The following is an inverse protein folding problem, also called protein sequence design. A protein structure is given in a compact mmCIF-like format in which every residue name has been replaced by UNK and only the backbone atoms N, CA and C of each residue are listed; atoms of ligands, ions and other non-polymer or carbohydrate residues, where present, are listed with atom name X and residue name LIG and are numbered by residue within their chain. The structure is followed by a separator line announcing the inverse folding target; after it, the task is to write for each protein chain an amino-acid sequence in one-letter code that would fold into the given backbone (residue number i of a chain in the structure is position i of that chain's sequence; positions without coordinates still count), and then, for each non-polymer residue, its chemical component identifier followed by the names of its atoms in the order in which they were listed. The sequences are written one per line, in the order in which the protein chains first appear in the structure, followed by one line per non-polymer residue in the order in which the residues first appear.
data_IF_940431347276
#
_entry.id   IF_940431347276
#
_cell.length_a   1.000
_cell.length_b   1.000
_cell.length_c   1.000
_cell.angle_alpha   90.00
_cell.angle_beta   90.00
_cell.angle_gamma   90.00
#
_symmetry.space_group_name_H-M   'P 1'
#
loop_
_entity.id
_entity.type
_entity.pdbx_description
1 polymer ?
#
# COMPACT_ATOMS: atom_id res chain seq x y z
N UNK A 1 3.92 10.28 -14.86
CA UNK A 1 2.57 9.80 -15.90
C UNK A 1 1.90 8.79 -14.78
N UNK A 2 0.76 9.29 -14.86
CA UNK A 2 0.00 8.32 -14.42
C UNK A 2 -0.62 7.40 -15.39
N UNK A 3 -0.14 5.77 -14.98
CA UNK A 3 -0.90 4.67 -15.99
C UNK A 3 -2.32 4.41 -15.18
N UNK A 4 -3.40 4.31 -16.18
CA UNK A 4 -4.51 4.28 -15.89
C UNK A 4 -4.46 2.55 -16.24
N UNK A 5 -4.99 1.96 -15.00
CA UNK A 5 -4.95 0.11 -15.23
C UNK A 5 -6.45 0.09 -15.57
N UNK A 6 -6.18 -0.88 -16.86
CA UNK A 6 -7.50 -1.36 -17.75
C UNK A 6 -8.13 -2.94 -16.47
N UNK A 7 -8.80 -3.35 -17.15
CA UNK A 7 -9.79 -3.88 -16.49
C UNK A 7 -9.16 -5.68 -16.08
N UNK A 8 -8.83 -6.10 -17.48
CA UNK A 8 -7.91 -6.96 -18.15
C UNK A 8 -6.68 -7.39 -17.19
N UNK A 9 -5.81 -6.01 -16.56
CA UNK A 9 -4.87 -5.72 -15.55
C UNK A 9 -5.11 -5.79 -14.21
N UNK A 10 -6.49 -5.92 -14.13
CA UNK A 10 -7.17 -5.84 -12.15
C UNK A 10 -7.33 -7.24 -12.28
N UNK A 11 -6.48 -8.25 -11.66
CA UNK A 11 -6.70 -9.65 -11.75
C UNK A 11 -6.02 -10.57 -10.47
N UNK A 12 -6.71 -11.76 -10.02
CA UNK A 12 -5.42 -12.31 -9.29
C UNK A 12 -6.30 -11.74 -7.55
N UNK A 13 -4.94 -11.99 -6.80
CA UNK A 13 -5.34 -11.82 -5.50
C UNK A 13 -4.86 -10.13 -5.67
N UNK A 14 -5.56 -9.58 -4.56
CA UNK A 14 -5.63 -8.31 -4.63
C UNK A 14 -5.65 -8.24 -2.86
N UNK A 15 -4.83 -7.90 -2.50
CA UNK A 15 -5.02 -7.71 -1.02
C UNK A 15 -4.48 -5.78 -0.07
N UNK A 16 -5.62 -6.45 0.52
CA UNK A 16 -5.62 -4.55 1.50
C UNK A 16 -4.00 -5.05 2.22
N UNK A 17 -3.14 -4.09 2.44
CA UNK A 17 -2.08 -3.60 3.00
C UNK A 17 -2.46 -2.73 3.98
N UNK A 18 -1.61 -3.07 5.43
CA UNK A 18 -1.41 -2.01 6.50
C UNK A 18 -0.56 -0.94 6.50
N UNK A 19 -1.13 0.08 6.58
CA UNK A 19 0.10 1.52 6.61
C UNK A 19 1.07 0.74 8.04
N UNK A 20 2.12 1.30 7.86
CA UNK A 20 3.43 0.86 8.99
C UNK A 20 3.67 2.03 9.42
N UNK A 21 4.00 2.13 10.95
CA UNK A 21 4.23 3.45 11.49
C UNK A 21 5.56 2.97 12.33
N UNK A 22 6.22 4.01 13.26
CA UNK A 22 7.16 3.92 14.05
C UNK A 22 6.27 3.95 15.66
N UNK A 23 6.64 3.97 16.74
CA UNK A 23 6.63 4.17 18.22
C UNK A 23 6.16 5.44 18.19
N UNK A 24 6.71 6.49 17.26
CA UNK A 24 5.91 7.63 17.37
C UNK A 24 4.87 7.89 16.76
N UNK A 25 4.53 7.36 15.80
CA UNK A 25 3.29 7.60 15.12
C UNK A 25 3.51 8.31 13.75
N UNK A 26 4.78 8.24 13.31
CA UNK A 26 5.56 8.48 12.19
C UNK A 26 5.25 7.51 11.37
N UNK A 27 4.81 7.77 9.68
CA UNK A 27 5.10 6.27 8.90
C UNK A 27 6.53 5.69 8.53
N UNK A 28 6.43 4.12 8.93
CA UNK A 28 7.91 3.20 9.15
C UNK A 28 7.82 2.79 7.24
N UNK A 29 8.46 3.86 6.44
CA UNK A 29 8.68 3.48 4.87
C UNK A 29 9.20 2.28 4.84
N UNK A 30 10.15 1.93 5.46
CA UNK A 30 11.28 0.56 5.48
C UNK A 30 10.48 -0.75 5.74
N UNK A 31 10.26 -0.37 6.27
CA UNK A 31 8.87 -1.47 7.13
C UNK A 31 7.63 -1.87 5.80
N UNK A 32 7.21 -1.16 5.17
CA UNK A 32 6.22 -0.82 4.44
C UNK A 32 6.98 -1.35 2.84
N UNK A 33 8.19 -0.89 2.62
CA UNK A 33 8.55 -1.57 1.50
C UNK A 33 8.85 -2.72 1.75
N UNK A 34 9.30 -3.30 2.94
CA UNK A 34 9.45 -4.73 3.41
C UNK A 34 8.36 -5.47 3.04
N UNK A 35 6.92 -5.12 3.50
CA UNK A 35 5.86 -5.76 3.55
C UNK A 35 5.49 -5.96 1.44
N UNK A 36 5.85 -5.25 0.89
CA UNK A 36 5.85 -4.97 -0.64
C UNK A 36 6.67 -5.78 -1.12
N UNK A 37 7.89 -5.93 -0.89
CA UNK A 37 8.69 -7.09 -1.45
C UNK A 37 8.30 -8.35 -0.81
N UNK A 38 7.90 -8.66 0.19
CA UNK A 38 7.17 -9.81 0.54
C UNK A 38 5.88 -10.21 -0.21
N UNK A 39 5.22 -9.23 -0.14
CA UNK A 39 3.95 -9.80 -1.58
C UNK A 39 4.30 -10.23 -2.81
N UNK A 40 5.47 -9.20 -3.63
CA UNK A 40 5.93 -9.49 -4.64
C UNK A 40 6.74 -11.00 -4.51
N UNK A 41 7.29 -11.48 -3.54
CA UNK A 41 7.75 -12.47 -3.72
C UNK A 41 6.84 -13.57 -3.22
N UNK A 42 6.17 -13.37 -3.17
CA UNK A 42 4.22 -14.28 -3.00
C UNK A 42 3.65 -14.27 -4.31
N UNK A 43 3.97 -13.21 -5.39
CA UNK A 43 3.70 -13.28 -6.88
C UNK A 43 2.44 -12.22 -6.80
N UNK A 44 2.13 -11.40 -5.69
CA UNK A 44 1.26 -10.66 -5.83
C UNK A 44 1.84 -9.61 -6.82
N UNK A 45 1.12 -9.04 -7.55
CA UNK A 45 0.88 -7.70 -8.79
C UNK A 45 0.25 -6.35 -8.27
N UNK A 46 -0.83 -6.76 -7.65
CA UNK A 46 -1.62 -5.34 -7.13
C UNK A 46 -2.14 -5.70 -5.55
N UNK A 47 -2.17 -4.18 -5.07
CA UNK A 47 -2.55 -4.09 -3.60
C UNK A 47 -3.54 -2.92 -3.43
N UNK A 48 -4.38 -3.04 -2.34
CA UNK A 48 -4.85 -1.64 -2.01
C UNK A 48 -4.29 -1.12 -0.66
N UNK A 49 -3.98 0.16 -1.03
CA UNK A 49 -3.39 0.97 -0.02
C UNK A 49 -4.35 2.20 0.68
N UNK A 50 -4.70 2.64 1.84
CA UNK A 50 -5.01 3.27 2.40
C UNK A 50 -6.99 2.97 2.54
N UNK A 51 -6.84 1.52 2.62
CA UNK A 51 -8.45 1.40 2.85
C UNK A 51 -8.39 1.19 4.51
N UNK A 52 -9.66 0.65 5.08
CA UNK A 52 -9.85 0.62 6.20
C UNK A 52 -8.53 -0.30 6.98
N UNK A 53 -8.46 -1.16 6.65
CA UNK A 53 -7.30 -2.03 6.72
C UNK A 53 -5.90 -1.68 6.73
N UNK A 54 -5.48 -0.71 6.03
CA UNK A 54 -4.28 0.21 6.01
C UNK A 54 -4.64 1.69 6.83
N UNK A 55 -5.55 1.79 8.08
CA UNK A 55 -5.64 2.96 8.74
C UNK A 55 -5.95 4.15 7.89
N UNK A 56 -6.87 4.03 6.44
CA UNK A 56 -7.12 5.14 5.45
C UNK A 56 -7.95 6.57 6.50
N UNK A 57 -8.48 5.85 7.59
CA UNK A 57 -9.31 7.11 8.16
C UNK A 57 -8.55 7.69 9.43
N UNK A 58 -7.09 7.50 9.39
CA UNK A 58 -6.18 7.87 10.38
C UNK A 58 -5.15 8.85 9.32
N UNK A 59 -4.89 8.13 8.69
CA UNK A 59 -4.11 8.83 7.08
C UNK A 59 -4.18 9.94 7.32
N UNK A 60 -3.18 11.19 6.95
CA UNK A 60 -3.61 12.74 6.12
C UNK A 60 -3.55 12.20 4.65
N UNK A 61 -3.67 13.23 4.17
CA UNK A 61 -4.17 13.35 2.78
C UNK A 61 -2.07 12.55 2.41
N UNK A 62 -1.20 13.38 2.76
CA UNK A 62 0.20 13.21 2.28
C UNK A 62 0.53 12.38 2.62
N UNK A 63 0.43 11.97 3.57
CA UNK A 63 0.83 10.46 4.25
C UNK A 63 0.59 9.17 3.32
N UNK A 64 -0.71 9.18 2.89
CA UNK A 64 -1.40 8.41 1.67
C UNK A 64 -0.70 8.83 0.35
N UNK A 65 -0.51 10.07 0.37
CA UNK A 65 0.15 10.11 -1.40
C UNK A 65 1.50 9.69 -1.06
N UNK A 66 2.42 9.54 -0.13
CA UNK A 66 3.89 9.37 0.32
C UNK A 66 3.63 7.50 -0.06
N UNK A 67 3.24 6.87 0.81
CA UNK A 67 2.49 5.87 0.35
C UNK A 67 1.85 4.78 -1.21
N UNK A 68 1.79 5.52 -1.66
CA UNK A 68 1.63 5.54 -3.41
C UNK A 68 1.61 6.56 -4.24
N UNK A 69 3.30 6.57 -3.64
CA UNK A 69 4.59 7.23 -4.91
C UNK A 69 5.33 6.24 -5.30
#
# INVERSE_FOLDING_TARGET
MTTVLQKDEIKGIIPPLVSTFKPDGDLDLDLFKGELRFMESAGISLAIVGGSTGSGDELSAEELGILVD
#
